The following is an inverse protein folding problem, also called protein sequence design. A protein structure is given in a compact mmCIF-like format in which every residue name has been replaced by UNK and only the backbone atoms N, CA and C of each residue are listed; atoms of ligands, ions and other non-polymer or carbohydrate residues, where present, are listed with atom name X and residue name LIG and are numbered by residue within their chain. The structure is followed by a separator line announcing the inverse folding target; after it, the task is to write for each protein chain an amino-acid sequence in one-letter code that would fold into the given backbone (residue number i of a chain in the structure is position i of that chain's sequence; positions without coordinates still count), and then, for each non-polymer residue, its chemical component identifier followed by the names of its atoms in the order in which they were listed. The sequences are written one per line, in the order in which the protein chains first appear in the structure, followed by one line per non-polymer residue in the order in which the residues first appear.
data_IF_907225804314
#
_entry.id   IF_907225804314
#
_cell.length_a   1.000
_cell.length_b   1.000
_cell.length_c   1.000
_cell.angle_alpha   90.00
_cell.angle_beta   90.00
_cell.angle_gamma   90.00
#
_symmetry.space_group_name_H-M   'P 1'
#
loop_
_entity.id
_entity.type
_entity.pdbx_description
1 polymer ?
#
# COMPACT_ATOMS: atom_id res chain seq x y z
N UNK A 1 101.97 33.98 -7.84
CA UNK A 1 101.21 32.82 -7.24
C UNK A 1 100.12 32.67 -6.86
N UNK A 2 98.86 32.69 -7.50
CA UNK A 2 97.77 32.89 -6.37
C UNK A 2 97.33 32.16 -5.46
N UNK A 3 96.62 32.49 -4.34
CA UNK A 3 96.06 31.22 -3.63
C UNK A 3 94.43 31.21 -3.91
N UNK A 4 94.56 29.96 -3.65
CA UNK A 4 92.91 29.49 -4.05
C UNK A 4 92.32 29.63 -2.67
N UNK A 5 91.28 30.49 -3.29
CA UNK A 5 89.67 30.42 -1.68
C UNK A 5 88.91 29.41 -2.21
N UNK A 6 89.07 28.62 -1.06
CA UNK A 6 88.02 27.82 -0.94
C UNK A 6 86.73 27.52 -0.39
N UNK A 7 85.63 27.58 -1.00
CA UNK A 7 84.03 28.19 -0.49
C UNK A 7 83.88 27.14 -0.03
N UNK A 8 83.43 26.97 1.51
CA UNK A 8 82.71 26.38 2.28
C UNK A 8 81.49 26.68 2.27
N UNK A 9 80.77 25.52 1.10
CA UNK A 9 79.33 25.78 0.93
C UNK A 9 78.40 24.94 1.68
N UNK A 10 78.18 24.99 3.04
CA UNK A 10 77.44 24.35 4.26
C UNK A 10 75.87 24.24 3.69
N UNK A 11 75.67 23.47 3.18
CA UNK A 11 73.76 23.28 3.14
C UNK A 11 73.16 23.20 3.92
N UNK A 12 72.10 24.00 3.60
CA UNK A 12 71.22 24.51 4.44
C UNK A 12 69.90 23.28 4.39
N UNK A 13 70.28 22.27 5.38
CA UNK A 13 69.11 21.14 4.69
C UNK A 13 67.69 21.79 4.97
N UNK A 14 66.99 22.57 4.33
CA UNK A 14 65.72 22.91 4.20
C UNK A 14 64.71 21.45 4.79
N UNK A 15 64.40 21.51 6.22
CA UNK A 15 63.10 20.55 6.49
C UNK A 15 61.97 20.72 5.65
N UNK A 16 61.55 20.27 4.77
CA UNK A 16 60.64 20.02 4.06
C UNK A 16 59.71 19.87 5.36
N UNK A 17 58.52 20.85 5.63
CA UNK A 17 57.50 21.05 6.57
C UNK A 17 56.42 19.55 5.59
N UNK A 18 56.08 18.49 6.27
CA UNK A 18 55.20 17.26 5.63
C UNK A 18 53.80 18.27 6.54
N UNK A 19 52.76 18.39 5.46
CA UNK A 19 51.66 18.68 6.39
C UNK A 19 51.24 17.83 6.80
N UNK A 20 50.17 18.33 8.41
CA UNK A 20 50.02 17.20 9.26
C UNK A 20 49.29 16.39 8.17
N UNK A 21 49.03 15.06 8.41
CA UNK A 21 48.65 14.05 8.19
C UNK A 21 47.13 14.65 8.93
N UNK A 22 46.14 14.50 8.01
CA UNK A 22 44.62 15.18 8.44
C UNK A 22 44.57 14.04 9.04
N UNK A 23 43.78 13.62 10.44
CA UNK A 23 42.73 12.75 11.46
C UNK A 23 41.64 13.01 10.80
N UNK A 24 41.47 13.00 9.78
CA UNK A 24 40.01 13.56 9.01
C UNK A 24 39.69 11.98 8.46
N UNK A 25 40.33 10.98 8.13
CA UNK A 25 40.36 9.80 7.73
C UNK A 25 40.01 8.55 8.54
N UNK A 26 40.06 9.08 9.54
CA UNK A 26 39.82 7.70 10.59
C UNK A 26 38.25 8.08 11.09
N UNK A 27 37.70 8.96 10.96
CA UNK A 27 36.30 9.52 11.44
C UNK A 27 35.65 9.63 10.00
N UNK A 28 35.89 9.82 9.17
CA UNK A 28 35.55 9.57 7.61
C UNK A 28 35.32 8.14 7.42
N UNK A 29 35.95 7.28 7.58
CA UNK A 29 36.09 5.88 7.31
C UNK A 29 35.03 5.29 8.18
N UNK A 30 35.02 5.64 9.82
CA UNK A 30 33.82 5.35 10.60
C UNK A 30 32.81 6.26 10.22
N UNK A 31 32.43 7.23 9.80
CA UNK A 31 30.88 8.03 9.17
C UNK A 31 30.70 6.61 7.84
N UNK A 32 31.59 6.84 6.81
CA UNK A 32 31.23 5.72 6.00
C UNK A 32 30.65 4.23 6.18
N UNK A 33 31.55 3.92 7.23
CA UNK A 33 31.02 2.35 7.45
C UNK A 33 29.63 2.71 8.16
N UNK A 34 29.40 3.43 9.14
CA UNK A 34 28.22 3.42 9.70
C UNK A 34 26.81 3.97 8.75
N UNK A 35 27.37 4.35 7.92
CA UNK A 35 26.68 4.94 6.34
C UNK A 35 25.97 3.27 5.65
N UNK A 36 27.15 2.91 5.78
CA UNK A 36 27.09 1.63 4.72
C UNK A 36 26.61 0.45 5.27
N UNK A 37 26.35 0.87 7.12
CA UNK A 37 25.68 -0.85 8.10
C UNK A 37 24.07 -0.10 7.87
N UNK A 38 24.19 1.21 8.00
CA UNK A 38 22.51 1.76 7.70
C UNK A 38 22.00 1.12 7.04
N UNK A 39 22.50 1.69 5.46
CA UNK A 39 21.90 1.39 3.98
C UNK A 39 21.54 -0.37 4.28
N UNK A 40 22.79 -1.10 4.97
CA UNK A 40 22.79 -2.61 4.59
C UNK A 40 21.00 -3.19 5.82
N UNK A 41 21.21 -2.47 7.04
CA UNK A 41 20.54 -3.27 8.25
C UNK A 41 18.69 -2.54 7.98
N UNK A 42 18.55 -1.47 7.89
CA UNK A 42 17.68 -0.62 7.55
C UNK A 42 16.55 -0.89 6.67
N UNK A 43 17.11 -1.98 5.42
CA UNK A 43 15.67 -2.55 5.19
C UNK A 43 15.15 -3.20 5.19
N UNK A 44 15.56 -4.24 6.31
CA UNK A 44 15.03 -5.22 7.25
C UNK A 44 14.22 -5.01 8.16
N UNK A 45 14.41 -3.69 8.46
CA UNK A 45 13.37 -3.06 9.96
C UNK A 45 12.44 -2.74 9.55
N UNK A 46 12.68 -1.80 8.21
CA UNK A 46 11.51 -1.00 8.05
C UNK A 46 10.11 -1.18 7.53
N UNK A 47 10.24 -2.78 7.29
CA UNK A 47 8.65 -3.77 7.29
C UNK A 47 8.70 -3.98 8.46
N UNK A 48 8.84 -3.50 9.79
CA UNK A 48 8.02 -3.61 10.71
C UNK A 48 7.56 -2.22 11.21
N UNK A 49 7.71 -1.46 10.49
CA UNK A 49 7.33 0.34 11.10
C UNK A 49 6.34 0.41 10.32
N UNK A 50 5.15 -0.35 10.68
CA UNK A 50 3.77 -0.10 10.22
C UNK A 50 2.91 1.64 10.50
N UNK A 51 3.00 2.10 10.06
CA UNK A 51 2.43 3.42 10.06
C UNK A 51 0.63 3.71 9.69
N UNK A 52 0.18 4.25 10.60
CA UNK A 52 -1.64 4.59 10.40
C UNK A 52 -1.44 5.63 9.61
N UNK A 53 -1.75 5.87 8.52
CA UNK A 53 -2.24 7.60 7.77
C UNK A 53 -3.56 7.67 8.07
N UNK A 54 -4.04 8.81 9.03
CA UNK A 54 -5.02 9.48 9.06
C UNK A 54 -5.76 10.35 8.25
N UNK A 55 -6.60 10.17 7.46
CA UNK A 55 -6.77 11.11 6.74
C UNK A 55 -8.32 11.63 6.44
N UNK A 56 -8.87 12.67 6.76
CA UNK A 56 -10.57 13.49 6.65
C UNK A 56 -10.85 14.25 5.05
N UNK A 57 -11.84 13.58 4.72
CA UNK A 57 -12.09 14.02 2.99
C UNK A 57 -13.23 14.24 3.19
N UNK A 58 -13.82 15.11 2.52
CA UNK A 58 -15.16 16.16 2.05
C UNK A 58 -16.06 15.87 1.13
N UNK A 59 -17.18 15.00 1.12
CA UNK A 59 -17.94 14.88 -0.32
C UNK A 59 -18.95 15.16 0.01
N UNK A 60 -19.47 15.74 -1.42
CA UNK A 60 -20.99 16.53 -1.28
C UNK A 60 -21.34 15.18 -1.89
N UNK A 61 -21.40 14.39 -2.55
CA UNK A 61 -21.50 13.00 -2.58
C UNK A 61 -22.45 11.99 -1.61
N UNK A 62 -22.00 12.29 -0.58
CA UNK A 62 -21.73 11.58 0.68
C UNK A 62 -23.70 12.22 1.51
N UNK A 63 -24.15 11.42 1.23
CA UNK A 63 -25.38 10.98 1.61
C UNK A 63 -25.80 12.42 2.78
N UNK A 64 -26.48 13.41 3.08
CA UNK A 64 -26.68 14.36 4.14
C UNK A 64 -26.95 14.05 5.27
N UNK A 65 -28.06 12.67 5.75
CA UNK A 65 -28.22 11.95 6.58
C UNK A 65 -26.64 11.20 7.09
N UNK A 66 -26.50 10.85 6.52
CA UNK A 66 -24.70 9.98 6.89
C UNK A 66 -23.40 11.02 6.89
N UNK A 67 -23.67 11.89 8.29
CA UNK A 67 -22.80 12.83 8.95
C UNK A 67 -21.50 12.39 8.48
N UNK A 68 -20.73 11.57 8.71
CA UNK A 68 -19.42 11.26 8.81
C UNK A 68 -19.39 9.36 8.16
N UNK A 69 -18.35 8.66 8.07
CA UNK A 69 -18.06 7.53 7.41
C UNK A 69 -16.33 7.19 7.66
N UNK A 70 -16.72 6.39 8.84
CA UNK A 70 -15.17 5.71 9.32
C UNK A 70 -14.79 4.83 8.14
N UNK A 71 -13.66 4.67 7.77
CA UNK A 71 -13.21 3.34 7.10
C UNK A 71 -12.15 2.99 7.29
N UNK A 72 -11.50 1.75 8.13
CA UNK A 72 -9.80 1.37 7.88
C UNK A 72 -10.12 0.46 6.69
N UNK A 73 -9.03 0.84 5.79
CA UNK A 73 -8.45 0.27 4.71
C UNK A 73 -6.64 -0.36 4.99
N UNK A 74 -6.51 -1.76 4.32
CA UNK A 74 -5.49 -2.54 3.92
C UNK A 74 -5.75 -3.35 2.80
N UNK A 75 -3.89 -3.32 2.40
CA UNK A 75 -3.97 -3.96 1.47
C UNK A 75 -2.91 -5.05 1.59
N UNK A 76 -2.93 -5.65 1.05
CA UNK A 76 -0.72 -6.42 0.60
C UNK A 76 -0.89 -6.92 1.81
N UNK A 77 -1.31 -7.62 3.01
CA UNK A 77 -0.91 -8.32 4.19
C UNK A 77 -0.07 -9.54 4.06
N UNK A 78 0.57 -10.16 2.75
CA UNK A 78 0.98 -11.30 2.72
C UNK A 78 1.73 -12.20 3.63
N UNK A 79 0.72 -12.29 4.41
CA UNK A 79 1.41 -13.66 5.60
C UNK A 79 1.27 -14.48 5.40
N UNK A 80 2.56 -15.14 6.07
CA UNK A 80 3.16 -16.22 6.05
C UNK A 80 4.39 -15.85 6.63
N UNK A 81 5.79 -16.40 6.14
CA UNK A 81 7.02 -17.16 6.62
C UNK A 81 7.53 -15.27 7.54
N UNK A 82 7.52 -14.19 6.60
CA UNK A 82 7.61 -12.83 6.71
C UNK A 82 6.74 -12.03 7.03
N UNK A 83 5.56 -12.36 7.33
CA UNK A 83 4.60 -11.74 8.16
C UNK A 83 3.49 -12.84 8.76
N UNK A 84 4.37 -13.53 10.07
CA UNK A 84 3.44 -14.35 11.08
C UNK A 84 2.08 -14.07 11.58
N UNK A 85 1.33 -15.07 11.98
CA UNK A 85 0.36 -14.91 12.81
C UNK A 85 0.38 -14.03 13.92
N UNK A 86 1.38 -13.40 14.73
CA UNK A 86 1.47 -13.12 15.60
C UNK A 86 1.41 -11.45 15.57
N UNK A 87 1.37 -11.31 13.95
CA UNK A 87 1.63 -9.78 12.99
C UNK A 87 0.36 -9.64 13.11
N UNK A 88 0.01 -10.85 12.14
CA UNK A 88 -1.36 -10.55 11.88
C UNK A 88 -2.18 -10.52 12.93
N UNK A 89 -2.04 -10.96 14.06
CA UNK A 89 -3.20 -11.04 15.89
C UNK A 89 -3.04 -9.12 15.73
N UNK A 90 -1.58 -8.94 15.74
CA UNK A 90 -1.83 -7.45 16.72
C UNK A 90 -1.91 -6.22 15.15
N UNK A 91 -1.62 -6.69 13.95
CA UNK A 91 -2.64 -5.72 12.78
C UNK A 91 -4.17 -5.60 12.82
N UNK A 92 -4.70 -6.50 13.36
CA UNK A 92 -6.08 -6.28 13.11
C UNK A 92 -6.38 -6.00 15.00
N UNK A 93 -5.69 -6.24 15.86
CA UNK A 93 -6.29 -5.29 17.20
C UNK A 93 -6.26 -4.14 16.50
N UNK A 94 -5.20 -3.43 16.18
CA UNK A 94 -4.75 -1.74 15.60
C UNK A 94 -6.10 -1.62 14.29
N UNK A 95 -6.86 -2.66 13.86
CA UNK A 95 -7.65 -2.23 13.29
C UNK A 95 -8.88 -1.95 13.98
N UNK A 96 -9.12 -2.88 14.34
CA UNK A 96 -10.47 -2.81 15.98
C UNK A 96 -10.00 -1.34 16.95
N UNK A 97 -8.84 -1.28 17.03
CA UNK A 97 -8.42 -0.30 17.80
C UNK A 97 -8.96 1.23 16.88
N UNK A 98 -8.88 1.37 15.74
CA UNK A 98 -9.81 2.69 14.90
C UNK A 98 -10.68 2.97 14.69
N UNK A 99 -12.30 2.09 15.79
CA UNK A 99 -13.43 2.37 15.36
C UNK A 99 -14.10 2.22 14.35
N UNK A 100 -13.85 2.03 13.16
CA UNK A 100 -13.98 2.24 11.81
C UNK A 100 -15.59 1.47 11.75
N UNK A 101 -16.15 2.05 11.04
CA UNK A 101 -17.73 1.88 10.38
C UNK A 101 -17.65 0.71 9.31
N UNK A 102 -16.77 0.82 8.78
CA UNK A 102 -16.18 0.28 7.60
C UNK A 102 -14.78 -0.61 7.69
N UNK A 103 -14.52 -2.07 7.26
CA UNK A 103 -13.35 -2.26 6.91
C UNK A 103 -13.48 -3.05 5.53
N UNK A 104 -12.46 -1.90 4.87
CA UNK A 104 -11.80 -2.93 3.97
C UNK A 104 -10.77 -3.27 3.12
N UNK A 105 -10.99 -4.89 2.60
CA UNK A 105 -9.73 -5.62 2.73
C UNK A 105 -9.48 -5.49 1.00
N UNK A 106 -8.17 -4.99 0.63
CA UNK A 106 -7.48 -4.67 -0.64
C UNK A 106 -6.73 -6.29 -1.41
N UNK A 107 -6.84 -7.28 -1.02
CA UNK A 107 -6.39 -8.14 -1.73
C UNK A 107 -4.74 -8.44 -1.24
N UNK A 108 -4.56 -9.82 -1.93
CA UNK A 108 -3.03 -10.23 -1.45
C UNK A 108 -2.84 -10.42 -0.15
N UNK A 109 -3.92 -11.46 0.90
CA UNK A 109 -3.62 -11.36 2.01
C UNK A 109 -2.46 -12.86 2.45
N UNK A 110 -1.83 -13.46 1.58
CA UNK A 110 -0.96 -14.46 1.99
C UNK A 110 -0.30 -14.66 0.63
N UNK A 111 0.94 -15.92 0.73
CA UNK A 111 1.97 -15.91 -0.93
C UNK A 111 0.65 -16.79 -1.76
N UNK A 112 -0.14 -17.17 -1.48
CA UNK A 112 -0.52 -18.12 -2.45
C UNK A 112 -2.21 -18.20 -1.94
N UNK A 113 -3.59 -18.84 -2.93
CA UNK A 113 -4.85 -19.10 -2.16
C UNK A 113 -4.50 -20.20 -1.18
N UNK A 114 -3.71 -21.03 -1.04
CA UNK A 114 -4.13 -21.73 0.49
C UNK A 114 -3.76 -21.14 1.21
N UNK A 115 -2.80 -20.78 1.42
CA UNK A 115 -2.54 -19.81 2.19
C UNK A 115 -3.30 -18.87 2.93
N UNK A 116 -4.02 -17.94 1.30
CA UNK A 116 -4.74 -17.13 1.74
C UNK A 116 -5.97 -17.77 2.56
N UNK A 117 -6.43 -19.08 2.35
CA UNK A 117 -7.67 -20.14 2.98
C UNK A 117 -6.99 -20.11 4.57
N UNK A 118 -6.12 -20.47 4.82
CA UNK A 118 -5.52 -20.68 6.16
C UNK A 118 -5.27 -19.14 6.68
N UNK A 119 -5.57 -17.82 6.25
CA UNK A 119 -5.42 -16.64 7.20
C UNK A 119 -6.65 -16.35 7.60
N UNK A 120 -7.85 -16.64 6.21
CA UNK A 120 -9.38 -16.45 7.02
C UNK A 120 -9.94 -17.46 8.04
N UNK A 121 -9.63 -18.73 7.99
CA UNK A 121 -9.47 -19.48 9.09
C UNK A 121 -8.64 -19.09 10.37
N UNK A 122 -7.68 -18.50 10.25
CA UNK A 122 -7.12 -17.98 11.80
C UNK A 122 -7.51 -16.69 12.07
N UNK A 123 -7.98 -15.81 11.16
CA UNK A 123 -8.17 -14.06 11.30
C UNK A 123 -8.61 -14.55 12.21
N UNK A 124 -8.35 -13.23 13.16
CA UNK A 124 -8.83 -12.68 14.66
C UNK A 124 -10.43 -11.59 14.06
N UNK A 125 -11.11 -12.04 15.14
CA UNK A 125 -11.98 -10.76 14.83
C UNK A 125 -12.24 -9.83 14.41
N UNK A 126 -12.65 -9.22 13.27
CA UNK A 126 -13.12 -7.68 13.04
C UNK A 126 -14.21 -7.03 13.31
N UNK A 127 -14.14 -5.73 13.65
CA UNK A 127 -15.11 -5.00 14.49
C UNK A 127 -15.27 -3.68 13.84
N UNK A 128 -16.50 -4.44 12.76
CA UNK A 128 -17.00 -3.04 11.91
C UNK A 128 -18.65 -2.84 11.70
N UNK A 129 -19.30 -1.82 11.84
CA UNK A 129 -20.76 -1.77 12.29
C UNK A 129 -21.19 -1.98 11.17
N UNK A 130 -20.76 -1.43 9.85
CA UNK A 130 -21.66 -2.02 8.65
C UNK A 130 -20.96 -2.99 7.66
N UNK A 131 -20.10 -3.86 8.33
CA UNK A 131 -19.44 -4.92 8.17
C UNK A 131 -17.94 -4.69 7.29
N UNK A 132 -17.33 -6.12 7.04
CA UNK A 132 -15.65 -5.84 6.19
C UNK A 132 -16.61 -6.99 4.77
N UNK A 133 -15.70 -5.91 4.13
CA UNK A 133 -15.33 -6.29 2.51
C UNK A 133 -14.27 -6.53 2.24
N UNK A 134 -13.79 -7.63 1.18
CA UNK A 134 -12.74 -7.67 0.99
C UNK A 134 -12.72 -7.98 -0.79
N UNK A 135 -11.42 -7.68 -1.98
CA UNK A 135 -11.31 -7.80 -3.00
C UNK A 135 -10.38 -9.22 -2.73
N UNK A 136 -10.09 -9.52 -4.16
CA UNK A 136 -9.19 -10.45 -4.02
C UNK A 136 -7.94 -9.73 -4.86
N UNK A 137 -6.49 -10.51 -4.38
CA UNK A 137 -5.42 -10.00 -5.46
C UNK A 137 -4.53 -10.78 -6.16
N UNK A 138 -4.19 -10.73 -6.35
CA UNK A 138 -3.01 -11.56 -8.04
C UNK A 138 -2.48 -12.98 -6.66
N UNK A 139 -1.94 -12.90 -5.70
CA UNK A 139 -1.79 -14.08 -4.79
C UNK A 139 -2.67 -14.81 -4.41
N UNK A 140 -4.33 -14.27 -4.19
CA UNK A 140 -5.46 -15.20 -3.99
C UNK A 140 -5.81 -15.70 -4.83
N UNK A 141 -5.54 -15.27 -6.00
CA UNK A 141 -5.87 -16.29 -7.57
C UNK A 141 -4.93 -16.77 -8.25
N UNK A 142 -3.90 -17.59 -7.14
CA UNK A 142 -2.99 -18.25 -7.64
C UNK A 142 -3.01 -19.81 -8.46
N UNK A 143 -4.51 -20.51 -8.40
CA UNK A 143 -4.62 -21.58 -8.38
C UNK A 143 -6.01 -21.75 -9.27
N UNK A 144 -6.45 -23.30 -9.40
CA UNK A 144 -8.21 -23.08 -10.15
C UNK A 144 -9.14 -22.84 -9.38
N UNK A 145 -10.39 -22.60 -10.38
CA UNK A 145 -11.51 -21.87 -10.02
C UNK A 145 -11.91 -22.67 -8.82
N UNK A 146 -11.90 -24.08 -8.58
CA UNK A 146 -11.97 -24.25 -7.12
C UNK A 146 -11.75 -23.92 -6.14
N UNK A 147 -10.17 -23.42 -5.93
CA UNK A 147 -9.96 -22.63 -4.89
C UNK A 147 -10.51 -21.54 -3.93
N UNK A 148 -10.81 -20.75 -5.56
CA UNK A 148 -11.56 -19.32 -5.48
C UNK A 148 -12.68 -20.01 -4.68
N UNK A 149 -13.91 -20.51 -4.47
CA UNK A 149 -14.92 -20.99 -3.84
C UNK A 149 -14.67 -21.51 -2.80
N UNK A 150 -13.44 -21.78 -2.55
CA UNK A 150 -13.21 -22.69 -0.79
C UNK A 150 -12.66 -21.37 0.11
N UNK A 151 -11.92 -20.23 -1.32
CA UNK A 151 -11.79 -18.85 -0.25
C UNK A 151 -12.54 -18.10 0.09
N UNK A 152 -13.35 -17.83 -0.41
CA UNK A 152 -14.74 -17.11 -0.74
C UNK A 152 -15.62 -17.98 0.47
N UNK A 153 -15.66 -18.64 0.85
CA UNK A 153 -16.32 -19.89 1.66
C UNK A 153 -15.63 -19.42 3.36
N UNK A 154 -14.03 -19.67 3.38
CA UNK A 154 -13.27 -19.34 3.94
C UNK A 154 -14.02 -17.82 4.55
N UNK A 155 -13.92 -16.57 3.93
CA UNK A 155 -14.02 -15.03 4.16
C UNK A 155 -15.29 -14.98 4.45
N UNK A 156 -16.32 -15.81 4.22
CA UNK A 156 -17.82 -15.60 4.40
C UNK A 156 -17.39 -16.52 6.15
N UNK A 157 -17.26 -17.04 6.70
CA UNK A 157 -16.90 -17.91 7.73
C UNK A 157 -16.00 -17.07 8.88
N UNK A 158 -15.35 -16.26 8.09
CA UNK A 158 -14.75 -15.14 8.72
C UNK A 158 -15.58 -13.79 9.07
N UNK A 159 -16.28 -13.74 8.47
CA UNK A 159 -17.65 -12.53 8.75
C UNK A 159 -16.66 -11.62 7.94
N UNK A 160 -16.08 -12.03 6.87
CA UNK A 160 -15.65 -10.80 5.57
C UNK A 160 -16.57 -11.08 4.41
N UNK A 161 -17.22 -10.03 3.74
CA UNK A 161 -17.89 -10.45 2.43
C UNK A 161 -16.71 -10.20 1.11
N UNK A 162 -16.19 -11.06 0.32
CA UNK A 162 -15.63 -11.24 -0.23
C UNK A 162 -16.45 -10.26 -1.38
N UNK A 163 -16.05 -9.52 -2.88
CA UNK A 163 -16.87 -8.57 -3.94
C UNK A 163 -15.49 -9.39 -4.89
N UNK A 164 -16.29 -9.55 -5.82
CA UNK A 164 -15.92 -10.52 -7.06
C UNK A 164 -16.77 -10.55 -8.30
N UNK A 165 -16.58 -9.00 -8.87
CA UNK A 165 -17.31 -8.34 -9.76
C UNK A 165 -19.15 -8.08 -9.26
N UNK A 166 -18.76 -7.52 -7.93
CA UNK A 166 -20.26 -7.17 -7.30
C UNK A 166 -20.05 -6.30 -7.05
N UNK A 167 -21.51 -5.87 -6.48
CA UNK A 167 -21.95 -4.55 -5.41
C UNK A 167 -22.65 -4.95 -4.37
N UNK A 168 -22.36 -4.42 -2.78
CA UNK A 168 -23.15 -4.36 -2.26
C UNK A 168 -23.67 -3.25 -1.94
N UNK A 169 -24.71 -2.75 -1.17
CA UNK A 169 -25.40 -1.96 -0.75
C UNK A 169 -25.71 -2.16 0.60
N UNK A 170 -24.94 -0.79 1.44
CA UNK A 170 -25.37 -0.67 2.81
C UNK A 170 -26.42 0.27 3.16
N UNK A 171 -27.47 0.09 4.03
CA UNK A 171 -28.29 1.28 4.74
C UNK A 171 -27.56 1.20 5.71
N UNK A 172 -27.08 3.11 5.81
CA UNK A 172 -27.23 3.93 7.17
C UNK A 172 -28.16 4.89 6.79
N UNK A 173 -29.07 4.75 8.39
CA UNK A 173 -30.05 5.51 8.24
C UNK A 173 -31.46 5.54 7.24
N UNK A 174 -31.65 6.36 6.47
CA UNK A 174 -32.58 6.31 5.25
C UNK A 174 -32.09 6.16 4.12
N UNK A 175 -30.53 6.63 3.55
CA UNK A 175 -29.71 6.65 2.54
C UNK A 175 -29.28 4.91 2.81
N UNK A 176 -28.50 4.62 1.33
CA UNK A 176 -27.29 3.93 0.78
C UNK A 176 -26.23 4.16 0.52
N UNK A 177 -25.24 3.21 0.52
CA UNK A 177 -24.14 3.66 0.47
C UNK A 177 -23.84 2.18 -0.73
N UNK A 178 -22.69 2.08 -1.37
CA UNK A 178 -22.57 1.27 -2.74
C UNK A 178 -20.83 0.97 -2.43
N UNK A 179 -20.99 -0.52 -2.11
CA UNK A 179 -19.42 -0.80 -2.13
C UNK A 179 -19.50 -1.65 -3.20
N UNK A 180 -18.37 -1.53 -3.96
CA UNK A 180 -17.95 -2.31 -5.27
C UNK A 180 -17.04 -2.76 -5.60
N UNK A 181 -16.70 -4.12 -5.87
CA UNK A 181 -15.50 -4.61 -5.89
C UNK A 181 -15.12 -5.35 -7.40
N UNK A 182 -14.11 -5.68 -8.14
CA UNK A 182 -14.16 -5.77 -9.01
C UNK A 182 -12.99 -7.49 -8.55
N UNK A 183 -12.78 -8.51 -9.83
CA UNK A 183 -11.92 -9.36 -9.32
C UNK A 183 -10.91 -9.10 -9.65
N UNK A 184 -9.39 -10.06 -9.87
CA UNK A 184 -8.09 -9.36 -9.78
C UNK A 184 -8.07 -9.17 -11.32
N UNK A 185 -7.00 -8.04 -11.42
CA UNK A 185 -7.18 -7.58 -13.25
C UNK A 185 -5.78 -8.85 -13.79
N UNK A 186 -5.02 -9.31 -12.55
CA UNK A 186 -3.82 -10.03 -13.00
C UNK A 186 -4.51 -11.44 -13.84
N UNK A 187 -4.57 -11.91 -12.24
CA UNK A 187 -5.06 -13.51 -12.35
C UNK A 187 -6.62 -13.88 -12.51
N UNK A 188 -7.49 -12.53 -12.43
CA UNK A 188 -8.64 -12.60 -12.25
C UNK A 188 -9.58 -12.52 -13.85
N UNK A 189 -10.79 -11.99 -13.89
CA UNK A 189 -11.45 -11.94 -15.18
C UNK A 189 -12.18 -10.82 -14.54
N UNK A 190 -11.68 -9.25 -14.66
CA UNK A 190 -12.35 -8.24 -14.17
C UNK A 190 -13.50 -7.90 -14.99
N UNK A 191 -14.52 -7.39 -14.77
CA UNK A 191 -16.24 -6.88 -15.26
C UNK A 191 -16.35 -5.66 -15.07
N UNK A 192 -16.04 -4.77 -15.00
CA UNK A 192 -16.66 -3.00 -14.93
C UNK A 192 -17.85 -3.31 -15.21
N UNK A 193 -18.31 -3.92 -16.19
CA UNK A 193 -19.53 -3.41 -16.69
C UNK A 193 -20.49 -4.36 -16.02
N UNK A 194 -20.43 -5.43 -15.00
CA UNK A 194 -21.19 -6.28 -14.54
C UNK A 194 -21.38 -5.13 -12.98
N UNK A 195 -20.22 -4.24 -12.58
CA UNK A 195 -20.43 -3.42 -11.22
C UNK A 195 -21.31 -2.45 -11.98
N UNK A 196 -20.73 -1.50 -12.95
CA UNK A 196 -21.41 -0.66 -13.19
C UNK A 196 -23.01 -0.34 -13.76
N UNK A 197 -23.12 -1.44 -14.51
CA UNK A 197 -24.30 -1.52 -14.58
C UNK A 197 -25.60 -1.75 -13.37
N UNK A 198 -25.24 -1.90 -11.86
CA UNK A 198 -25.97 -1.55 -11.08
C UNK A 198 -26.13 -0.76 -10.49
N UNK A 199 -25.27 0.64 -10.82
CA UNK A 199 -25.10 1.85 -10.09
C UNK A 199 -25.25 3.14 -10.98
N UNK A 200 -25.35 3.86 -10.10
CA UNK A 200 -25.59 5.56 -10.91
C UNK A 200 -24.86 6.52 -10.35
N UNK A 201 -24.81 7.35 -10.96
CA UNK A 201 -23.99 8.61 -10.88
C UNK A 201 -24.43 9.79 -9.55
N UNK A 202 -25.21 9.36 -9.07
CA UNK A 202 -26.12 9.72 -8.18
C UNK A 202 -25.63 9.34 -7.03
N UNK A 203 -25.63 7.50 -6.49
CA UNK A 203 -24.95 6.62 -5.78
C UNK A 203 -23.56 7.39 -5.21
N UNK A 204 -23.85 7.10 -4.37
CA UNK A 204 -22.54 6.92 -2.93
C UNK A 204 -21.26 5.97 -3.25
N UNK A 205 -20.51 5.98 -4.05
CA UNK A 205 -19.65 4.61 -4.18
C UNK A 205 -18.37 4.27 -3.70
N UNK A 206 -18.18 3.27 -3.11
CA UNK A 206 -16.85 3.24 -2.49
C UNK A 206 -16.40 1.81 -3.86
N UNK A 207 -15.02 1.91 -4.25
CA UNK A 207 -14.68 0.99 -5.47
C UNK A 207 -13.20 0.48 -4.70
N UNK A 208 -13.51 -1.27 -4.84
CA UNK A 208 -12.12 -1.41 -4.70
C UNK A 208 -11.76 -2.70 -5.85
N UNK A 209 -10.51 -2.23 -5.44
CA UNK A 209 -9.82 -3.12 -6.41
C UNK A 209 -8.34 -3.59 -6.19
N UNK A 210 -7.50 -4.23 -6.06
CA UNK A 210 -6.50 -4.98 -5.98
C UNK A 210 -5.59 -3.74 -6.52
N UNK A 211 -5.50 -4.21 -8.04
CA UNK A 211 -4.37 -3.49 -8.82
C UNK A 211 -5.01 -2.41 -9.34
N UNK A 212 -4.23 -1.19 -8.99
CA UNK A 212 -4.72 -0.03 -9.89
C UNK A 212 -4.14 0.25 -11.70
N UNK A 213 -4.18 -0.84 -12.16
CA UNK A 213 -4.22 -0.98 -13.61
C UNK A 213 -5.64 -0.97 -14.00
N UNK A 214 -6.57 -1.05 -13.51
CA UNK A 214 -7.70 -0.79 -13.85
C UNK A 214 -8.33 0.60 -13.84
N UNK A 215 -7.58 1.42 -13.01
CA UNK A 215 -8.41 3.12 -12.85
C UNK A 215 -8.41 3.59 -14.28
N UNK A 216 -7.42 3.83 -14.88
CA UNK A 216 -8.13 4.32 -16.30
C UNK A 216 -9.18 3.67 -16.98
N UNK A 217 -9.81 2.52 -17.00
CA UNK A 217 -10.43 1.81 -17.72
C UNK A 217 -11.57 2.22 -16.63
N UNK A 218 -12.00 1.98 -15.25
CA UNK A 218 -12.58 2.18 -14.40
C UNK A 218 -13.20 3.83 -14.34
N UNK A 219 -12.36 4.91 -14.54
CA UNK A 219 -12.53 5.91 -14.89
C UNK A 219 -13.56 6.34 -16.08
N UNK A 220 -13.16 5.70 -17.19
CA UNK A 220 -14.01 5.72 -18.58
C UNK A 220 -15.27 4.90 -18.74
N UNK A 221 -15.36 3.97 -17.69
CA UNK A 221 -16.62 3.44 -17.38
C UNK A 221 -18.03 4.13 -17.40
N UNK A 222 -18.95 3.13 -18.14
CA UNK A 222 -20.65 3.96 -18.21
C UNK A 222 -21.43 2.96 -17.01
N UNK A 223 -22.34 4.49 -16.31
CA UNK A 223 -23.02 3.80 -15.55
C UNK A 223 -24.27 3.20 -15.88
N UNK A 224 -25.01 2.73 -15.20
CA UNK A 224 -26.26 1.92 -15.32
C UNK A 224 -27.38 2.73 -16.75
N UNK A 225 -27.21 4.15 -16.39
CA UNK A 225 -27.79 5.14 -17.09
C UNK A 225 -26.99 5.19 -18.72
N UNK A 226 -25.69 4.63 -18.83
CA UNK A 226 -24.43 4.97 -20.15
C UNK A 226 -24.19 6.33 -19.48
N UNK A 227 -24.10 6.95 -18.79
CA UNK A 227 -23.18 8.09 -18.59
C UNK A 227 -22.02 7.78 -18.15
N UNK A 228 -20.60 8.16 -18.81
CA UNK A 228 -19.25 8.28 -18.34
C UNK A 228 -18.59 9.10 -17.82
N UNK A 229 -18.22 7.90 -16.98
CA UNK A 229 -16.93 8.08 -15.80
C UNK A 229 -17.79 8.49 -14.25
N UNK A 230 -17.45 9.21 -13.31
CA UNK A 230 -17.91 9.44 -12.01
C UNK A 230 -18.90 8.59 -11.48
N UNK A 231 -18.87 7.65 -11.69
CA UNK A 231 -19.47 6.54 -11.01
C UNK A 231 -19.08 6.04 -9.74
N UNK A 232 -18.35 6.04 -9.31
CA UNK A 232 -17.58 6.11 -7.94
C UNK A 232 -16.95 7.33 -7.37
N UNK A 233 -17.23 7.14 -5.87
CA UNK A 233 -16.63 8.52 -5.36
C UNK A 233 -15.05 8.49 -4.72
N UNK A 234 -14.68 7.29 -4.23
CA UNK A 234 -13.88 6.72 -3.61
C UNK A 234 -13.37 5.51 -4.31
N UNK A 235 -11.81 5.57 -4.54
CA UNK A 235 -11.18 4.34 -5.07
C UNK A 235 -10.17 3.98 -3.99
N UNK A 236 -9.80 2.93 -3.53
CA UNK A 236 -9.03 2.04 -3.04
C UNK A 236 -8.32 0.95 -3.55
N UNK A 237 -7.06 1.23 -3.58
CA UNK A 237 -6.25 0.24 -4.49
C UNK A 237 -4.60 -0.72 -3.51
N UNK A 238 -4.13 -1.34 -3.80
CA UNK A 238 -2.62 -2.49 -3.54
C UNK A 238 -2.18 -2.09 -4.46
N UNK A 239 -1.94 -3.29 -4.67
CA UNK A 239 -0.37 -3.92 -5.39
C UNK A 239 0.80 -3.57 -5.26
N UNK A 240 1.11 -2.42 -5.56
CA UNK A 240 2.33 -1.62 -5.94
C UNK A 240 3.06 -1.68 -4.72
N UNK A 241 3.02 -2.19 -3.73
CA UNK A 241 3.63 -1.82 -2.40
C UNK A 241 4.50 -0.13 -2.26
N UNK A 242 4.39 0.85 -3.08
CA UNK A 242 4.64 1.90 -3.62
C UNK A 242 6.26 1.50 -4.00
N UNK A 243 6.40 0.41 -4.62
CA UNK A 243 7.54 0.16 -5.30
C UNK A 243 8.48 -0.46 -4.27
N UNK A 244 8.07 -0.54 -3.16
CA UNK A 244 8.74 -1.62 -2.06
C UNK A 244 10.10 -0.63 -1.58
N UNK A 245 11.06 -0.48 -2.56
CA UNK A 245 12.42 -0.34 -2.31
C UNK A 245 12.44 1.21 -3.10
N UNK A 246 12.42 2.29 -2.56
CA UNK A 246 12.96 3.63 -3.53
C UNK A 246 14.10 4.28 -3.52
N UNK A 247 15.05 4.44 -4.55
CA UNK A 247 15.98 4.86 -4.43
C UNK A 247 16.40 6.10 -5.32
N UNK A 248 17.00 7.23 -4.74
CA UNK A 248 17.30 8.28 -5.70
C UNK A 248 15.63 8.82 -6.57
N UNK A 249 14.39 8.86 -6.38
CA UNK A 249 13.58 8.71 -6.67
C UNK A 249 13.09 7.74 -8.07
N UNK A 250 14.08 6.94 -8.10
CA UNK A 250 13.56 5.31 -9.07
C UNK A 250 13.05 4.23 -8.29
N UNK A 251 11.93 3.75 -8.33
CA UNK A 251 11.66 2.35 -7.97
C UNK A 251 11.97 1.36 -8.66
N UNK A 252 12.31 0.41 -7.81
CA UNK A 252 12.86 -1.01 -8.31
C UNK A 252 11.43 -1.96 -7.64
N UNK A 253 10.47 -1.71 -9.03
CA UNK A 253 9.40 -2.29 -8.53
C UNK A 253 9.36 -3.50 -9.18
N UNK A 254 7.87 -4.13 -7.83
CA UNK A 254 7.68 -5.17 -8.15
C UNK A 254 6.15 -5.29 -8.81
N UNK A 255 5.97 -4.05 -9.04
CA UNK A 255 4.42 -3.28 -9.93
C UNK A 255 5.08 -3.18 -11.59
N UNK A 256 4.40 -3.20 -12.88
CA UNK A 256 4.38 -2.85 -13.83
C UNK A 256 3.51 -1.43 -13.49
N UNK A 257 3.07 -0.87 -12.89
CA UNK A 257 2.61 0.19 -13.06
C UNK A 257 3.14 1.40 -12.80
N UNK A 258 2.97 2.38 -13.68
CA UNK A 258 4.12 3.22 -14.10
C UNK A 258 3.61 4.81 -13.29
N UNK A 259 4.07 6.11 -12.38
CA UNK A 259 3.74 7.01 -13.11
C UNK A 259 2.95 7.50 -11.29
N UNK A 260 2.13 8.16 -11.44
CA UNK A 260 1.25 8.68 -10.49
C UNK A 260 0.07 7.41 -9.54
N UNK A 261 -0.16 6.75 -10.34
CA UNK A 261 -0.83 5.21 -9.91
C UNK A 261 0.00 4.21 -9.20
N UNK A 262 1.56 5.06 -8.57
CA UNK A 262 2.31 3.70 -8.06
C UNK A 262 1.86 3.96 -6.86
N UNK A 263 1.62 5.11 -5.62
CA UNK A 263 0.81 4.98 -4.38
C UNK A 263 0.60 6.71 -4.55
N UNK A 264 -0.15 6.25 -2.93
CA UNK A 264 -0.79 8.10 -2.23
C UNK A 264 -1.94 7.97 -2.97
N UNK A 265 -2.56 9.67 -2.11
CA UNK A 265 -3.72 9.78 -3.01
C UNK A 265 -3.53 10.79 -4.04
N UNK A 266 -4.71 10.67 -5.03
CA UNK A 266 -4.80 11.32 -6.08
C UNK A 266 -6.46 11.74 -6.21
N UNK A 267 -6.59 12.63 -6.85
CA UNK A 267 -8.13 13.08 -7.60
C UNK A 267 -8.16 13.28 -8.97
N UNK A 268 -9.09 12.26 -9.93
CA UNK A 268 -9.58 12.54 -10.76
C UNK A 268 -10.87 12.41 -11.09
N UNK A 269 -11.22 13.74 -11.87
CA UNK A 269 -12.28 14.27 -11.93
C UNK A 269 -13.28 14.44 -10.79
N UNK A 270 -13.96 13.37 -10.18
CA UNK A 270 -15.15 13.86 -8.79
C UNK A 270 -14.31 12.38 -7.81
N UNK A 271 -13.77 11.32 -8.29
CA UNK A 271 -13.15 10.77 -7.26
C UNK A 271 -11.63 10.60 -6.51
N UNK A 272 -11.69 10.49 -5.27
CA UNK A 272 -10.60 10.66 -4.79
C UNK A 272 -9.98 8.89 -4.53
N UNK A 273 -9.01 8.95 -4.95
CA UNK A 273 -7.99 7.81 -5.25
C UNK A 273 -7.37 7.49 -3.93
N UNK A 274 -7.00 6.61 -4.09
CA UNK A 274 -5.80 6.04 -2.79
C UNK A 274 -5.19 4.87 -3.54
N UNK A 275 -4.15 4.61 -3.66
CA UNK A 275 -2.66 3.16 -3.86
C UNK A 275 -2.41 3.45 -2.91
N UNK A 276 -2.25 2.19 -1.63
CA UNK A 276 -2.17 1.89 -0.54
C UNK A 276 -0.22 1.05 -0.94
N UNK A 277 0.41 1.80 0.04
CA UNK A 277 1.61 0.75 0.00
C UNK A 277 2.10 -0.55 0.82
N UNK A 278 0.46 -1.01 1.04
CA UNK A 278 0.45 -2.47 1.72
C UNK A 278 0.65 -2.67 2.75
N UNK A 279 0.64 -3.97 3.98
CA UNK A 279 1.27 -3.93 4.64
C UNK A 279 2.84 -4.90 4.78
N UNK A 280 2.35 -6.27 4.40
CA UNK A 280 3.30 -6.89 4.37
C UNK A 280 4.55 -6.92 3.22
N UNK A 281 5.65 -7.73 2.67
CA UNK A 281 6.16 -7.70 1.68
C UNK A 281 6.30 -8.34 0.49
N UNK A 282 6.52 -8.15 -0.30
CA UNK A 282 6.53 -9.33 -1.47
C UNK A 282 7.92 -9.37 -2.12
N UNK A 283 8.29 -10.94 -2.59
CA UNK A 283 9.78 -11.65 -2.93
C UNK A 283 10.80 -11.51 -1.88
N UNK A 284 10.72 -10.15 -1.41
CA UNK A 284 11.94 -10.02 -0.23
C UNK A 284 11.35 -9.33 0.76
N UNK A 285 11.77 -9.62 2.05
CA UNK A 285 11.42 -9.23 3.11
C UNK A 285 12.28 -7.55 3.71
N UNK A 286 11.83 -7.12 2.51
CA UNK A 286 12.64 -5.50 2.18
C UNK A 286 11.81 -4.50 2.30
N UNK A 287 11.82 -3.57 2.92
CA UNK A 287 11.35 -2.16 2.67
C UNK A 287 12.67 -0.90 2.18
N UNK A 288 12.23 -0.02 1.44
CA UNK A 288 13.40 0.87 1.63
C UNK A 288 12.41 2.39 1.57
N UNK A 289 12.81 3.61 2.00
CA UNK A 289 11.68 4.52 2.42
C UNK A 289 10.26 4.38 1.50
N UNK A 290 10.00 3.49 1.88
CA UNK A 290 8.55 2.96 1.47
C UNK A 290 8.00 2.19 2.82
N UNK A 291 7.36 2.61 3.94
CA UNK A 291 6.51 2.07 5.58
C UNK A 291 5.61 1.51 5.11
N UNK A 292 5.49 0.13 5.68
CA UNK A 292 4.49 -0.55 5.28
C UNK A 292 3.05 0.54 6.04
N UNK A 293 1.68 0.46 5.29
CA UNK A 293 0.94 1.44 5.54
C UNK A 293 -0.77 0.84 5.87
N UNK A 294 -1.41 1.43 7.18
CA UNK A 294 -2.75 1.28 6.38
C UNK A 294 -3.49 2.40 7.12
N UNK A 295 -4.71 2.11 6.63
CA UNK A 295 -5.38 3.80 6.17
C UNK A 295 -6.71 4.00 6.95
N UNK A 296 -6.82 5.18 7.84
CA UNK A 296 -7.92 5.46 8.92
C UNK A 296 -8.61 6.34 7.91
N UNK A 297 -9.86 6.00 7.19
CA UNK A 297 -10.11 7.59 5.94
C UNK A 297 -11.58 8.01 7.07
N UNK A 298 -12.12 9.11 6.99
CA UNK A 298 -13.38 9.85 7.44
C UNK A 298 -13.38 10.59 6.29
N UNK A 299 -14.76 9.95 5.67
CA UNK A 299 -15.51 10.89 5.10
C UNK A 299 -16.83 11.41 5.29
N UNK A 300 -16.84 13.13 5.14
CA UNK A 300 -18.11 13.84 5.93
C UNK A 300 -18.50 14.40 4.51
N UNK A 301 -20.23 14.44 5.62
CA UNK A 301 -20.87 15.22 4.48
C UNK A 301 -20.52 16.84 4.18
N UNK A 302 -20.64 17.36 2.96
CA UNK A 302 -20.65 18.72 2.97
C UNK A 302 -22.73 19.68 3.44
#
# INVERSE_FOLDING_TARGET
MPQRYQDDYQGRHVRKNQPPKRRFGCLARLLTFIVLLIMIVYPFLEPRMLETEVISLSSPDLPSDIRQLRIAYLSDIHAGFFFSQTQVDGLFQRVNAMNADLVLLGGDYATDSESAINFFRNLPRISARYGVYAVMGNHDRTVPESNLTHLRSAMYNAGVTPLVNEVDSIRIGQSSIYIAGIDDVNNGWPDLGAVTSQLRQEDFVIFLSHSPEIIQSALQASDRNGRRGNWFDLGLFGHTHGGQVALLGQYLGISKVEGRYEQGWLRENRSDILVSRGVGTSILPIRFLRRPQIHQITIISQ
#
